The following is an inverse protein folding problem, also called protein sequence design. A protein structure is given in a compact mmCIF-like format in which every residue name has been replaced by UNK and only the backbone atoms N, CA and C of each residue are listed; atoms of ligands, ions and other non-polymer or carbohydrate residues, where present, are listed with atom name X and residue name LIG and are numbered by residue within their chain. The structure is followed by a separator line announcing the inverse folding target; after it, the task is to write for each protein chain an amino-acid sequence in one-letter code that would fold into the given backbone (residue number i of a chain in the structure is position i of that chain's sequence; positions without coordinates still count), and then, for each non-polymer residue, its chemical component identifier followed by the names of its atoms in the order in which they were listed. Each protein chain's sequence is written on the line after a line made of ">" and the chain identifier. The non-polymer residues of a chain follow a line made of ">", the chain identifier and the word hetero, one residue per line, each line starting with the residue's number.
data_IF_499061012756
#
_entry.id   IF_499061012756
#
_cell.length_a   1.000
_cell.length_b   1.000
_cell.length_c   1.000
_cell.angle_alpha   90.00
_cell.angle_beta   90.00
_cell.angle_gamma   90.00
#
_symmetry.space_group_name_H-M   'P 1'
#
loop_
_entity.id
_entity.type
_entity.pdbx_description
1 polymer ?
#
# COMPACT_ATOMS: atom_id res chain seq x y z
N UNK A 1 12.15 -20.93 43.78
CA UNK A 1 11.85 -19.43 44.34
C UNK A 1 10.43 -18.91 43.97
N UNK A 2 9.44 -18.81 44.78
CA UNK A 2 8.31 -18.22 44.87
C UNK A 2 8.43 -16.17 44.16
N UNK A 3 8.06 -16.51 43.37
CA UNK A 3 8.51 -15.14 42.86
C UNK A 3 6.91 -14.20 43.49
N UNK A 4 7.05 -13.14 44.65
CA UNK A 4 6.39 -12.16 44.97
C UNK A 4 6.01 -11.18 43.96
N UNK A 5 5.13 -10.18 43.94
CA UNK A 5 4.82 -9.06 43.64
C UNK A 5 3.90 -7.92 44.09
N UNK A 6 3.31 -8.25 45.04
CA UNK A 6 3.01 -7.61 45.74
C UNK A 6 3.42 -7.42 47.44
N UNK A 7 4.33 -6.39 47.69
CA UNK A 7 4.63 -6.27 48.79
C UNK A 7 4.32 -4.69 49.27
N UNK A 8 3.61 -4.83 50.32
CA UNK A 8 3.28 -3.27 50.99
C UNK A 8 4.13 -2.66 50.90
N UNK A 9 4.26 -1.01 50.53
CA UNK A 9 5.18 -0.31 50.27
C UNK A 9 5.43 0.01 52.10
N UNK A 10 4.55 0.22 53.05
CA UNK A 10 4.67 0.20 54.25
C UNK A 10 4.26 -1.44 55.26
N UNK A 11 5.56 -1.41 56.06
CA UNK A 11 5.09 -2.57 56.83
C UNK A 11 5.36 -2.33 58.03
N UNK A 12 4.09 -2.34 58.87
CA UNK A 12 3.52 -2.09 60.34
C UNK A 12 4.08 -2.54 61.00
N UNK A 13 4.50 -2.14 61.69
CA UNK A 13 5.78 -2.98 63.31
C UNK A 13 5.12 -2.82 64.52
N UNK A 14 3.42 -2.40 64.48
CA UNK A 14 2.51 -2.99 65.46
C UNK A 14 1.96 -4.50 64.92
N UNK A 15 1.90 -5.84 65.14
CA UNK A 15 1.62 -6.40 64.89
C UNK A 15 -0.21 -6.46 65.21
N UNK A 16 -1.11 -7.17 64.45
CA UNK A 16 -1.98 -7.26 64.32
C UNK A 16 -2.55 -7.74 65.56
N UNK A 17 -3.75 -6.64 65.80
CA UNK A 17 -4.04 -7.11 67.45
C UNK A 17 -4.63 -8.33 67.60
N UNK A 18 -4.78 -8.90 69.01
CA UNK A 18 -5.35 -10.47 68.91
C UNK A 18 -7.00 -10.67 68.44
N UNK A 19 -7.45 -9.28 68.55
CA UNK A 19 -8.94 -9.83 68.35
C UNK A 19 -9.16 -10.75 66.77
N UNK A 20 -9.61 -12.11 66.60
CA UNK A 20 -10.23 -12.68 65.55
C UNK A 20 -11.67 -12.29 65.43
N UNK A 21 -12.36 -11.70 65.51
CA UNK A 21 -13.64 -11.48 66.09
C UNK A 21 -13.92 -10.57 64.78
N UNK A 22 -12.83 -9.89 64.47
CA UNK A 22 -12.68 -8.78 63.27
C UNK A 22 -12.76 -9.14 61.86
N UNK A 23 -13.76 -9.10 60.72
CA UNK A 23 -13.27 -9.35 59.29
C UNK A 23 -12.09 -8.31 59.22
N UNK A 24 -10.93 -8.88 59.14
CA UNK A 24 -9.52 -8.61 58.52
C UNK A 24 -9.12 -8.46 57.42
N UNK A 25 -9.31 -7.73 56.27
CA UNK A 25 -7.86 -8.26 55.30
C UNK A 25 -7.08 -9.13 56.10
N UNK A 26 -6.18 -10.11 54.98
CA UNK A 26 -5.17 -10.57 55.73
C UNK A 26 -3.99 -9.70 56.02
N UNK A 27 -3.22 -10.33 56.64
CA UNK A 27 -2.26 -9.48 57.72
C UNK A 27 -1.35 -8.61 56.94
N UNK A 28 -1.31 -7.18 56.85
CA UNK A 28 -1.22 -6.04 56.09
C UNK A 28 0.27 -6.53 56.45
N UNK A 29 1.80 -7.30 56.78
CA UNK A 29 2.57 -7.88 56.26
C UNK A 29 2.65 -8.81 55.61
N UNK A 30 2.06 -9.27 55.09
CA UNK A 30 1.95 -11.06 54.18
C UNK A 30 1.99 -10.34 52.63
N UNK A 31 2.91 -11.13 52.31
CA UNK A 31 3.12 -11.02 50.80
C UNK A 31 2.09 -11.99 49.43
N UNK A 32 1.71 -10.79 48.95
CA UNK A 32 0.43 -11.54 48.13
C UNK A 32 0.94 -11.98 46.97
N UNK A 33 0.90 -13.14 46.92
CA UNK A 33 1.34 -13.54 45.63
C UNK A 33 0.03 -13.79 44.76
N UNK A 34 0.76 -12.44 43.29
CA UNK A 34 -0.32 -12.57 42.65
C UNK A 34 0.30 -13.12 40.86
N UNK A 35 1.21 -14.15 41.19
CA UNK A 35 1.76 -14.50 39.99
C UNK A 35 0.81 -16.05 39.62
N UNK A 36 0.77 -16.30 38.35
CA UNK A 36 1.79 -16.59 37.29
C UNK A 36 2.96 -17.41 37.25
N UNK A 37 2.52 -18.61 37.49
CA UNK A 37 2.82 -20.04 37.50
C UNK A 37 3.43 -19.90 35.70
N UNK A 38 4.63 -20.95 35.94
CA UNK A 38 4.94 -21.45 34.37
C UNK A 38 4.60 -22.93 34.44
N UNK A 39 3.92 -23.36 33.48
CA UNK A 39 4.07 -24.64 33.28
C UNK A 39 4.44 -25.10 31.50
N UNK A 40 5.22 -25.94 31.77
CA UNK A 40 5.81 -26.12 30.37
C UNK A 40 4.81 -28.09 30.33
N UNK A 41 4.20 -28.37 28.87
CA UNK A 41 3.75 -29.49 28.81
C UNK A 41 4.40 -30.02 27.66
N UNK A 42 4.62 -31.40 28.26
CA UNK A 42 5.78 -32.13 26.54
C UNK A 42 4.85 -33.26 26.49
N UNK A 43 3.95 -33.69 27.32
CA UNK A 43 2.64 -34.72 27.00
C UNK A 43 1.96 -34.92 26.13
N UNK A 44 1.20 -35.83 25.71
CA UNK A 44 -0.17 -35.48 24.40
C UNK A 44 -1.31 -35.13 25.20
N UNK A 45 -1.59 -35.08 26.33
CA UNK A 45 -2.91 -34.60 26.70
C UNK A 45 -2.05 -33.57 28.16
N UNK A 46 -3.63 -32.54 28.25
CA UNK A 46 -3.28 -31.53 29.64
C UNK A 46 -4.96 -31.56 29.94
N UNK A 47 -4.52 -31.43 31.30
CA UNK A 47 -6.19 -30.52 32.06
C UNK A 47 -5.17 -29.15 32.84
N UNK A 48 -6.27 -28.39 31.98
CA UNK A 48 -6.27 -26.70 32.74
C UNK A 48 -7.28 -26.71 33.80
N UNK A 49 -6.93 -26.34 35.04
CA UNK A 49 -7.70 -26.64 36.27
C UNK A 49 -7.50 -25.37 37.03
N UNK A 50 -8.39 -25.16 37.80
CA UNK A 50 -8.64 -23.64 38.84
C UNK A 50 -7.27 -23.11 39.29
N UNK A 51 -6.20 -24.23 39.88
CA UNK A 51 -4.95 -23.57 40.07
C UNK A 51 -4.10 -22.84 38.65
N UNK A 52 -4.18 -22.93 37.98
CA UNK A 52 -3.39 -22.46 36.67
C UNK A 52 -4.46 -21.31 36.45
N UNK A 53 -5.10 -20.22 37.30
CA UNK A 53 -5.12 -18.98 37.20
C UNK A 53 -4.14 -17.84 37.18
N UNK A 54 -4.24 -17.18 36.13
CA UNK A 54 -3.44 -16.16 35.63
C UNK A 54 -1.93 -17.19 35.57
N UNK A 55 -2.06 -18.04 35.10
CA UNK A 55 -0.83 -18.46 34.63
C UNK A 55 -0.44 -18.82 32.95
N UNK A 56 0.97 -19.15 32.71
CA UNK A 56 1.06 -18.88 31.36
C UNK A 56 1.48 -20.97 31.24
N UNK A 57 0.69 -21.53 30.17
CA UNK A 57 0.91 -22.85 30.11
C UNK A 57 1.29 -23.00 28.84
N UNK A 58 2.77 -23.21 28.39
CA UNK A 58 3.69 -23.77 27.54
C UNK A 58 3.50 -24.82 26.84
N UNK A 59 2.86 -25.27 25.98
CA UNK A 59 2.76 -26.85 25.00
C UNK A 59 3.95 -26.66 23.72
N UNK A 60 4.94 -27.71 24.46
CA UNK A 60 5.97 -28.22 24.10
C UNK A 60 5.97 -29.69 23.26
N UNK A 61 5.18 -30.21 22.37
CA UNK A 61 5.20 -30.83 21.97
C UNK A 61 5.06 -31.40 20.79
N UNK A 62 6.04 -32.58 20.11
CA UNK A 62 5.91 -33.12 18.26
C UNK A 62 5.06 -32.81 17.52
N UNK A 63 3.50 -34.07 18.83
CA UNK A 63 2.66 -34.68 18.25
C UNK A 63 1.51 -33.61 19.00
N UNK A 64 0.33 -33.78 18.37
CA UNK A 64 -0.68 -33.10 18.79
C UNK A 64 -1.08 -33.40 20.45
N UNK A 65 -1.39 -32.02 20.64
CA UNK A 65 -1.63 -32.31 22.46
C UNK A 65 -3.20 -31.79 22.79
N UNK A 66 -3.86 -32.67 23.55
CA UNK A 66 -5.64 -32.61 23.52
C UNK A 66 -5.64 -31.73 25.23
N UNK A 67 -5.23 -30.67 25.68
CA UNK A 67 -5.76 -29.84 26.43
C UNK A 67 -7.57 -29.96 27.27
N UNK A 68 -7.73 -30.21 28.33
CA UNK A 68 -9.25 -30.19 28.52
C UNK A 68 -9.37 -29.23 29.72
N UNK A 69 -10.89 -28.39 29.52
CA UNK A 69 -11.28 -27.15 30.59
C UNK A 69 -12.27 -27.48 30.49
N UNK A 70 -12.64 -27.61 32.09
CA UNK A 70 -13.80 -28.04 32.43
C UNK A 70 -14.70 -26.83 32.57
N UNK A 71 -16.36 -27.36 33.19
CA UNK A 71 -16.65 -25.94 32.83
C UNK A 71 -17.08 -24.59 34.11
N UNK A 72 -16.87 -23.52 33.91
CA UNK A 72 -17.14 -22.77 35.43
C UNK A 72 -17.67 -23.11 36.31
N UNK A 73 -17.42 -22.84 37.46
CA UNK A 73 -18.28 -22.95 38.95
C UNK A 73 -18.20 -22.04 39.85
N UNK A 74 -19.07 -22.11 40.70
CA UNK A 74 -19.03 -20.83 41.66
C UNK A 74 -17.58 -21.07 42.65
N UNK A 75 -16.99 -22.45 42.70
CA UNK A 75 -16.16 -22.95 43.60
C UNK A 75 -14.96 -23.03 42.79
N UNK A 76 -14.79 -22.95 41.14
CA UNK A 76 -13.80 -23.12 40.35
C UNK A 76 -13.53 -22.30 39.11
N UNK A 77 -12.68 -21.51 38.62
CA UNK A 77 -12.30 -21.00 37.76
C UNK A 77 -14.05 -19.90 37.85
N UNK A 78 -14.04 -19.23 38.48
CA UNK A 78 -14.84 -17.82 38.65
C UNK A 78 -15.24 -17.08 37.47
N UNK A 79 -16.20 -15.80 37.09
CA UNK A 79 -15.89 -14.78 36.74
C UNK A 79 -14.98 -13.97 36.80
N UNK A 80 -13.65 -13.87 35.59
CA UNK A 80 -12.46 -12.89 35.89
C UNK A 80 -11.13 -14.07 36.17
N UNK A 81 -11.40 -15.08 36.48
CA UNK A 81 -10.63 -16.31 35.99
C UNK A 81 -9.90 -16.37 34.35
N UNK A 82 -8.37 -16.03 34.65
CA UNK A 82 -7.90 -16.37 33.00
C UNK A 82 -6.88 -17.16 32.82
N UNK A 83 -6.23 -17.37 32.33
CA UNK A 83 -5.16 -18.40 31.74
C UNK A 83 -4.17 -18.23 30.65
N UNK A 84 -2.73 -17.98 30.31
CA UNK A 84 -2.53 -17.69 28.92
C UNK A 84 -2.05 -19.27 28.63
N UNK A 85 -2.42 -19.76 27.36
CA UNK A 85 -2.04 -20.89 26.84
C UNK A 85 -0.43 -20.52 25.53
N UNK A 86 0.42 -21.54 25.38
CA UNK A 86 1.13 -20.94 23.86
C UNK A 86 1.62 -22.55 23.61
N UNK A 87 1.35 -22.19 22.13
CA UNK A 87 1.96 -23.79 21.68
C UNK A 87 3.37 -23.27 21.02
N UNK A 88 4.18 -23.69 21.45
CA UNK A 88 5.84 -23.98 20.61
C UNK A 88 6.13 -25.31 20.05
N UNK A 89 5.49 -26.06 20.55
CA UNK A 89 5.44 -27.68 19.54
C UNK A 89 5.07 -27.17 18.70
N UNK A 90 5.17 -28.31 17.31
CA UNK A 90 5.35 -29.06 16.45
C UNK A 90 3.83 -29.09 16.41
N UNK A 91 3.19 -29.81 16.94
CA UNK A 91 1.85 -30.83 17.24
C UNK A 91 0.58 -29.16 17.43
N UNK A 92 -0.50 -29.54 16.76
CA UNK A 92 -1.36 -28.49 16.84
C UNK A 92 -1.95 -28.67 18.98
N UNK A 93 -2.04 -27.62 19.39
CA UNK A 93 -2.91 -28.15 20.70
C UNK A 93 -4.24 -27.94 20.63
N UNK A 94 -5.30 -28.55 20.55
CA UNK A 94 -6.51 -28.81 20.75
C UNK A 94 -7.10 -28.58 22.33
N UNK A 95 -7.70 -27.45 22.53
CA UNK A 95 -8.61 -27.13 23.86
C UNK A 95 -9.52 -27.30 23.68
N UNK A 96 -10.00 -28.57 24.89
CA UNK A 96 -11.40 -29.24 24.46
C UNK A 96 -12.23 -28.82 26.06
N UNK A 97 -13.51 -28.57 25.81
CA UNK A 97 -14.30 -27.84 26.43
C UNK A 97 -14.84 -29.25 27.39
N UNK A 98 -14.95 -29.41 28.33
CA UNK A 98 -15.30 -30.76 28.75
C UNK A 98 -16.95 -30.27 30.38
N UNK A 99 -17.45 -31.09 30.61
CA UNK A 99 -18.76 -30.83 31.62
C UNK A 99 -19.78 -29.75 30.69
N UNK A 100 -19.66 -29.78 29.87
CA UNK A 100 -20.48 -28.32 29.11
C UNK A 100 -19.46 -27.64 28.73
N UNK A 101 -18.71 -27.28 29.00
CA UNK A 101 -17.37 -26.24 28.80
C UNK A 101 -17.74 -25.21 27.03
N UNK A 102 -17.48 -24.72 26.86
CA UNK A 102 -17.65 -23.98 25.34
C UNK A 102 -16.39 -22.91 25.06
N UNK A 103 -15.80 -22.43 24.11
CA UNK A 103 -14.82 -21.40 23.97
C UNK A 103 -15.35 -20.80 22.88
N UNK A 104 -15.69 -19.26 22.91
CA UNK A 104 -16.58 -18.96 22.26
C UNK A 104 -17.67 -19.39 21.37
N UNK A 105 -18.36 -19.98 22.04
CA UNK A 105 -19.30 -20.64 21.75
C UNK A 105 -19.07 -22.20 20.59
N UNK A 106 -17.98 -22.91 21.05
CA UNK A 106 -17.65 -23.65 20.75
C UNK A 106 -17.33 -24.82 21.42
N UNK A 107 -16.84 -26.33 21.41
CA UNK A 107 -16.67 -27.49 22.15
C UNK A 107 -15.19 -27.58 21.49
N UNK A 108 -14.91 -26.65 21.09
CA UNK A 108 -13.25 -26.68 20.42
C UNK A 108 -12.33 -25.54 20.20
N UNK A 109 -11.18 -25.19 20.83
CA UNK A 109 -9.94 -24.43 19.90
C UNK A 109 -8.78 -25.09 19.81
N UNK A 110 -8.52 -25.30 18.35
CA UNK A 110 -7.14 -25.12 18.57
C UNK A 110 -6.26 -24.25 18.26
N UNK A 111 -4.98 -24.17 19.03
CA UNK A 111 -3.70 -23.29 19.06
C UNK A 111 -2.91 -24.24 17.94
N UNK A 112 -2.57 -23.63 17.28
CA UNK A 112 -1.70 -23.48 15.97
C UNK A 112 -0.03 -23.52 16.52
N UNK A 113 0.82 -23.75 16.07
CA UNK A 113 2.56 -23.83 16.45
C UNK A 113 2.72 -22.19 16.01
N UNK A 114 3.53 -21.72 16.99
CA UNK A 114 3.88 -20.39 17.45
C UNK A 114 2.81 -19.55 18.01
N UNK A 115 1.74 -19.79 18.22
CA UNK A 115 -0.01 -19.06 18.67
C UNK A 115 0.04 -19.09 20.11
N UNK A 116 -0.74 -18.23 20.74
CA UNK A 116 -1.05 -18.06 22.00
C UNK A 116 -2.70 -17.77 21.89
N UNK A 117 -3.12 -17.80 23.05
CA UNK A 117 -4.68 -17.87 23.59
C UNK A 117 -4.72 -17.48 24.82
N UNK A 118 -5.15 -15.93 25.26
CA UNK A 118 -5.89 -15.88 26.27
C UNK A 118 -7.62 -16.05 26.64
N UNK A 119 -7.07 -17.09 27.51
CA UNK A 119 -8.49 -17.84 28.03
C UNK A 119 -9.08 -16.94 29.50
N UNK A 120 -10.56 -16.65 29.02
CA UNK A 120 -11.05 -15.41 30.23
C UNK A 120 -12.72 -16.20 30.72
N UNK A 121 -12.52 -16.73 32.01
CA UNK A 121 -13.99 -17.33 32.84
C UNK A 121 -14.62 -16.00 32.60
N UNK A 122 -15.86 -15.95 31.94
CA UNK A 122 -17.28 -15.40 31.91
C UNK A 122 -18.05 -15.97 33.55
N UNK A 123 -17.78 -16.95 33.91
CA UNK A 123 -18.96 -16.89 34.98
C UNK A 123 -20.02 -18.05 34.46
N UNK A 124 -20.06 -18.32 33.18
CA UNK A 124 -20.83 -19.11 32.58
C UNK A 124 -19.99 -20.45 31.97
N UNK A 125 -21.19 -21.02 31.51
CA UNK A 125 -21.02 -22.47 30.68
C UNK A 125 -19.02 -22.04 30.01
N UNK A 126 -19.60 -20.93 29.27
CA UNK A 126 -18.51 -20.12 27.91
C UNK A 126 -17.48 -19.02 28.38
N UNK A 127 -16.05 -19.75 27.93
CA UNK A 127 -15.22 -18.82 28.09
C UNK A 127 -14.84 -18.15 26.78
N UNK A 128 -14.17 -16.68 26.79
CA UNK A 128 -13.79 -15.75 26.18
C UNK A 128 -11.93 -16.31 25.83
N UNK A 129 -12.21 -17.25 24.58
CA UNK A 129 -10.82 -17.16 24.03
C UNK A 129 -10.25 -16.36 23.14
N UNK A 130 -9.37 -15.36 23.53
CA UNK A 130 -8.81 -14.19 23.06
C UNK A 130 -7.22 -14.43 22.21
N UNK A 131 -7.42 -15.10 20.67
CA UNK A 131 -6.50 -15.39 20.20
C UNK A 131 -5.49 -14.23 20.23
N UNK A 132 -4.23 -14.50 20.96
CA UNK A 132 -3.21 -13.72 20.42
C UNK A 132 -2.47 -14.76 19.91
N UNK A 133 -2.82 -14.51 18.76
CA UNK A 133 -1.99 -14.92 17.27
C UNK A 133 -0.72 -14.11 17.66
N UNK A 134 0.15 -14.76 17.57
CA UNK A 134 1.81 -14.34 17.39
C UNK A 134 0.93 -13.35 16.30
N UNK A 135 1.20 -12.16 16.54
CA UNK A 135 1.18 -11.22 15.29
C UNK A 135 2.40 -11.80 14.67
N UNK A 136 2.09 -12.75 13.76
CA UNK A 136 3.67 -12.73 13.15
C UNK A 136 3.52 -11.69 12.61
N UNK A 137 4.83 -11.24 12.94
CA UNK A 137 5.97 -11.03 12.47
C UNK A 137 6.02 -11.78 11.29
N UNK A 138 5.09 -12.01 10.04
CA UNK A 138 5.53 -11.29 9.05
C UNK A 138 6.35 -10.23 9.62
N UNK A 139 7.46 -10.61 9.80
CA UNK A 139 8.58 -10.12 9.55
C UNK A 139 8.23 -9.47 8.37
N UNK A 140 8.43 -8.06 7.94
CA UNK A 140 8.29 -6.70 7.31
C UNK A 140 9.62 -7.43 5.84
N UNK A 141 9.50 -8.90 5.53
CA UNK A 141 10.37 -9.83 4.86
C UNK A 141 10.28 -8.93 3.49
N UNK A 142 9.25 -8.61 3.41
CA UNK A 142 9.26 -7.71 1.74
C UNK A 142 9.57 -5.97 2.49
N UNK A 143 11.08 -6.51 2.67
CA UNK A 143 11.75 -4.75 2.55
C UNK A 143 11.84 -4.27 1.08
N UNK A 144 11.40 -3.38 0.39
CA UNK A 144 10.95 -2.76 -0.41
C UNK A 144 10.79 -3.00 -1.94
N UNK A 145 10.53 -4.26 -2.22
CA UNK A 145 10.72 -4.69 -2.95
C UNK A 145 11.79 -4.38 -4.36
N UNK A 146 11.83 -3.94 -5.43
CA UNK A 146 12.38 -3.31 -6.34
C UNK A 146 11.99 -2.18 -7.28
N UNK A 147 12.32 -1.87 -8.18
CA UNK A 147 12.10 -0.48 -9.09
C UNK A 147 11.66 -0.83 -10.57
N UNK A 148 10.69 -0.96 -11.16
CA UNK A 148 10.95 -0.88 -12.72
C UNK A 148 10.71 0.05 -13.42
N UNK A 149 11.67 -0.42 -14.18
CA UNK A 149 12.44 0.63 -14.90
C UNK A 149 12.75 0.48 -16.43
N UNK A 150 12.69 1.47 -17.53
CA UNK A 150 12.39 1.91 -18.59
C UNK A 150 14.34 1.43 -18.99
N UNK A 151 14.70 0.40 -20.04
CA UNK A 151 15.59 0.01 -20.37
C UNK A 151 16.08 0.56 -21.59
N UNK A 152 14.68 0.00 -22.65
CA UNK A 152 14.87 0.12 -24.37
C UNK A 152 13.65 0.46 -24.73
N UNK A 153 13.50 0.64 -26.09
CA UNK A 153 11.72 -0.25 -27.15
C UNK A 153 11.34 -1.57 -26.55
N UNK A 154 12.25 -2.36 -26.34
CA UNK A 154 12.31 -3.61 -26.71
C UNK A 154 12.30 -4.54 -24.96
N UNK A 155 12.66 -3.65 -24.52
CA UNK A 155 13.18 -4.20 -22.46
C UNK A 155 12.71 -3.27 -21.46
N UNK A 156 12.51 -3.62 -20.08
CA UNK A 156 12.20 -3.32 -19.30
C UNK A 156 13.25 -3.76 -18.26
N UNK A 157 13.65 -3.54 -16.70
CA UNK A 157 14.09 -3.91 -15.87
C UNK A 157 13.64 -3.95 -14.27
N UNK A 158 13.89 -4.25 -13.62
CA UNK A 158 13.63 -4.49 -12.21
C UNK A 158 14.36 -5.17 -11.35
N UNK A 159 15.22 -4.12 -10.52
CA UNK A 159 16.17 -4.16 -10.07
C UNK A 159 15.82 -3.74 -8.49
N UNK A 160 16.53 -4.87 -7.29
CA UNK A 160 16.33 -4.55 -6.02
C UNK A 160 16.60 -3.21 -5.57
N UNK A 161 15.71 -2.80 -4.05
CA UNK A 161 15.95 -1.49 -3.92
C UNK A 161 15.33 -1.35 -2.51
N UNK A 162 15.52 -1.12 -1.65
CA UNK A 162 15.92 -1.25 -0.20
C UNK A 162 15.15 -2.63 0.44
N UNK A 163 16.11 -3.54 0.23
CA UNK A 163 15.55 -4.65 0.03
C UNK A 163 15.80 -5.09 -1.11
N UNK A 164 15.12 -6.54 -1.41
CA UNK A 164 14.84 -7.22 -3.11
C UNK A 164 13.70 -8.10 -2.88
N UNK A 165 13.17 -8.49 -2.14
CA UNK A 165 11.64 -9.67 -2.01
C UNK A 165 10.25 -9.11 -2.37
N UNK A 166 10.30 -9.40 -2.99
CA UNK A 166 8.35 -9.42 -3.35
C UNK A 166 7.58 -10.61 -2.49
N UNK A 167 6.30 -10.55 -2.08
CA UNK A 167 5.90 -11.63 -1.76
C UNK A 167 4.92 -12.05 -3.16
N UNK A 168 4.84 -13.39 -2.97
CA UNK A 168 4.48 -13.92 -4.23
C UNK A 168 3.25 -15.13 -3.91
N UNK A 169 1.73 -15.24 -3.83
CA UNK A 169 1.20 -16.16 -2.95
C UNK A 169 1.80 -16.69 -1.91
N UNK A 170 1.77 -15.55 -0.90
CA UNK A 170 2.62 -15.89 0.50
C UNK A 170 3.69 -16.23 0.47
N UNK A 171 4.61 -16.31 -0.29
CA UNK A 171 5.70 -16.32 -0.04
C UNK A 171 6.76 -15.37 -0.52
N UNK A 172 7.98 -15.19 0.24
CA UNK A 172 8.63 -14.00 0.26
C UNK A 172 9.80 -14.72 -1.21
N UNK A 173 9.26 -14.35 -2.39
CA UNK A 173 10.57 -14.50 -3.59
C UNK A 173 11.59 -13.10 -3.60
N UNK A 174 12.73 -13.77 -3.61
CA UNK A 174 13.97 -12.77 -3.94
C UNK A 174 14.16 -12.23 -5.50
N UNK A 175 14.43 -10.93 -5.55
CA UNK A 175 14.79 -10.29 -6.73
C UNK A 175 16.13 -10.13 -7.02
N UNK A 176 16.05 -11.36 -8.22
CA UNK A 176 18.10 -11.57 -8.67
C UNK A 176 18.56 -10.06 -8.52
N UNK A 177 20.05 -10.13 -8.53
CA UNK A 177 20.65 -9.17 -9.16
C UNK A 177 21.01 -9.61 -10.78
N UNK A 178 21.11 -8.19 -11.27
CA UNK A 178 21.29 -8.17 -12.84
C UNK A 178 20.11 -7.88 -13.92
N UNK A 179 19.06 -8.74 -13.65
CA UNK A 179 18.13 -8.30 -14.50
C UNK A 179 16.63 -8.19 -13.69
N UNK A 180 16.70 -8.94 -12.68
CA UNK A 180 15.67 -9.32 -11.50
C UNK A 180 14.46 -10.02 -12.20
N UNK A 181 13.37 -9.56 -12.85
CA UNK A 181 12.16 -10.30 -12.84
C UNK A 181 12.33 -10.97 -14.42
N UNK A 182 12.14 -11.90 -15.26
CA UNK A 182 12.43 -12.77 -16.09
C UNK A 182 11.52 -12.32 -16.71
N UNK A 183 11.11 -12.10 -18.64
CA UNK A 183 10.14 -11.63 -19.25
C UNK A 183 9.85 -10.28 -19.38
N UNK A 184 10.68 -9.50 -18.87
CA UNK A 184 10.14 -8.30 -19.09
C UNK A 184 10.83 -7.06 -20.55
N UNK A 185 10.19 -7.96 -21.50
CA UNK A 185 10.41 -7.78 -23.15
C UNK A 185 9.35 -7.52 -23.48
N UNK A 186 9.18 -7.05 -24.82
CA UNK A 186 7.54 -6.60 -25.56
C UNK A 186 7.07 -7.77 -26.04
N UNK A 187 8.17 -9.07 -26.15
CA UNK A 187 7.46 -10.07 -27.38
C UNK A 187 9.26 -10.93 -27.01
N UNK A 188 8.98 -12.26 -27.30
CA UNK A 188 7.95 -13.34 -26.23
C UNK A 188 7.41 -13.01 -24.90
N UNK A 189 6.26 -12.75 -24.58
CA UNK A 189 6.47 -12.59 -22.88
C UNK A 189 5.12 -13.20 -22.30
N UNK A 190 4.54 -12.92 -21.44
CA UNK A 190 3.68 -13.85 -21.01
C UNK A 190 2.41 -12.56 -21.12
N UNK A 191 1.76 -12.36 -21.64
CA UNK A 191 0.13 -11.56 -21.52
C UNK A 191 -1.25 -12.21 -21.10
N UNK A 192 -1.53 -12.15 -20.12
CA UNK A 192 -2.50 -12.38 -19.31
C UNK A 192 -2.88 -13.74 -19.09
N UNK A 193 -1.28 -14.60 -18.53
CA UNK A 193 -1.01 -15.27 -18.08
C UNK A 193 -0.89 -16.42 -19.58
N UNK A 194 -1.03 -16.09 -20.59
CA UNK A 194 -0.39 -16.72 -21.42
C UNK A 194 0.98 -16.15 -22.22
N UNK A 195 1.83 -17.77 -22.32
CA UNK A 195 2.99 -17.12 -22.98
C UNK A 195 3.37 -16.92 -24.27
N UNK A 196 4.23 -16.41 -24.97
CA UNK A 196 5.10 -16.25 -25.43
C UNK A 196 3.92 -15.59 -26.68
N UNK A 197 3.74 -14.51 -26.27
CA UNK A 197 2.49 -13.36 -26.99
C UNK A 197 3.67 -12.26 -26.56
N UNK A 198 3.05 -11.17 -28.02
CA UNK A 198 3.58 -9.67 -28.54
C UNK A 198 2.87 -8.95 -27.49
N UNK A 199 3.34 -7.74 -27.13
CA UNK A 199 2.68 -6.59 -26.50
C UNK A 199 1.34 -6.06 -27.67
N UNK A 200 -0.05 -6.03 -27.17
CA UNK A 200 -0.48 -4.90 -28.54
C UNK A 200 -0.09 -3.57 -28.25
N UNK A 201 -0.14 -2.90 -29.49
CA UNK A 201 0.15 -1.63 -29.12
C UNK A 201 -1.29 -0.33 -28.77
N UNK A 202 -0.68 0.59 -28.31
CA UNK A 202 -1.35 1.86 -27.31
C UNK A 202 -2.24 1.40 -26.39
N UNK A 203 -1.33 0.13 -25.39
CA UNK A 203 -2.41 -0.62 -24.73
C UNK A 203 -1.95 -0.63 -23.08
N UNK A 204 -2.23 -0.50 -22.06
CA UNK A 204 -2.07 0.07 -20.56
C UNK A 204 -2.22 -1.53 -20.05
N UNK A 205 -0.66 -2.06 -19.52
CA UNK A 205 -0.91 -3.16 -18.56
C UNK A 205 -0.55 -2.63 -17.26
N UNK A 206 -1.08 -3.71 -16.18
CA UNK A 206 -0.14 -3.96 -15.65
C UNK A 206 0.67 -5.19 -15.12
N UNK A 207 2.07 -4.84 -14.85
CA UNK A 207 3.25 -5.96 -14.70
C UNK A 207 3.01 -6.60 -13.43
N UNK A 208 3.15 -7.57 -13.42
CA UNK A 208 3.31 -8.58 -11.96
C UNK A 208 3.66 -9.61 -12.81
N UNK A 209 4.57 -9.74 -11.20
CA UNK A 209 5.72 -11.39 -10.83
C UNK A 209 4.89 -11.90 -10.52
N UNK A 210 5.37 -13.38 -10.96
CA UNK A 210 4.71 -14.91 -10.63
C UNK A 210 6.07 -15.86 -10.56
N UNK A 211 5.73 -17.08 -9.80
CA UNK A 211 6.57 -17.93 -10.39
C UNK A 211 6.69 -19.00 -11.44
N UNK A 212 7.51 -19.09 -12.06
CA UNK A 212 6.69 -19.91 -13.47
C UNK A 212 8.24 -21.13 -13.49
N UNK A 213 7.31 -22.03 -12.15
CA UNK A 213 8.64 -22.59 -11.67
C UNK A 213 9.50 -21.82 -10.83
N UNK A 214 11.09 -22.15 -10.75
CA UNK A 214 11.75 -21.45 -9.60
C UNK A 214 12.36 -20.24 -10.26
N UNK A 215 11.66 -19.79 -11.14
CA UNK A 215 11.82 -18.40 -11.85
C UNK A 215 11.20 -17.44 -11.79
N UNK A 216 10.95 -16.19 -11.12
CA UNK A 216 10.38 -15.24 -11.16
C UNK A 216 10.24 -14.67 -12.35
N UNK A 217 8.74 -14.79 -12.75
CA UNK A 217 9.02 -14.14 -14.16
C UNK A 217 7.64 -12.81 -14.08
N UNK A 218 7.82 -12.16 -15.11
CA UNK A 218 6.54 -11.03 -15.39
C UNK A 218 5.37 -11.27 -16.58
N UNK A 219 3.93 -11.25 -16.23
CA UNK A 219 2.78 -11.36 -16.62
C UNK A 219 2.26 -9.70 -17.03
N UNK A 220 2.00 -9.20 -18.12
CA UNK A 220 1.35 -8.29 -18.79
C UNK A 220 0.22 -8.20 -18.78
N UNK A 221 -0.52 -7.94 -18.05
CA UNK A 221 -2.14 -8.05 -17.91
C UNK A 221 -2.88 -6.81 -17.97
N UNK A 222 -3.96 -6.97 -18.83
CA UNK A 222 -4.91 -6.06 -18.67
C UNK A 222 -6.44 -6.13 -17.58
N UNK A 223 -5.96 -7.32 -17.26
CA UNK A 223 -6.93 -7.67 -15.76
C UNK A 223 -6.06 -6.61 -14.55
N UNK A 224 -7.48 -5.73 -13.93
CA UNK A 224 -6.61 -4.74 -12.73
C UNK A 224 -6.17 -5.50 -11.24
N UNK A 225 -6.12 -4.66 -10.55
CA UNK A 225 -5.44 -4.66 -9.59
C UNK A 225 -6.37 -4.88 -8.42
N UNK A 226 -5.98 -5.87 -7.15
CA UNK A 226 -6.61 -5.32 -5.88
C UNK A 226 -5.60 -5.52 -4.44
N UNK A 227 -6.09 -5.61 -2.96
CA UNK A 227 -5.14 -5.54 -2.04
C UNK A 227 -5.59 -6.97 -1.70
N UNK A 228 -4.55 -8.07 -1.53
CA UNK A 228 -5.15 -9.62 -0.92
C UNK A 228 -5.46 -9.44 0.30
N UNK A 229 -6.53 -10.11 0.79
CA UNK A 229 -7.06 -10.41 2.11
C UNK A 229 -6.48 -12.14 2.26
N UNK A 230 -6.06 -12.78 1.64
CA UNK A 230 -5.75 -14.47 1.42
C UNK A 230 -4.63 -14.46 2.54
N UNK A 231 -4.54 -15.37 3.91
CA UNK A 231 -3.61 -15.52 4.85
C UNK A 231 -2.23 -15.86 3.86
N UNK A 232 -1.51 -15.05 4.77
CA UNK A 232 -0.07 -15.28 4.41
C UNK A 232 0.53 -14.39 3.11
N UNK A 233 -0.62 -13.67 2.89
CA UNK A 233 -0.23 -12.62 1.17
C UNK A 233 -1.10 -11.71 1.69
N UNK A 234 -1.85 -11.21 2.90
CA UNK A 234 -2.50 -9.99 3.36
C UNK A 234 -1.29 -8.69 3.04
N UNK A 235 -2.27 -7.50 1.92
CA UNK A 235 -1.99 -6.53 2.51
C UNK A 235 -0.96 -6.34 1.20
N UNK A 236 -0.52 -7.45 0.42
CA UNK A 236 -0.01 -7.32 -1.00
C UNK A 236 -0.52 -6.63 -2.07
N UNK A 237 -0.52 -6.06 -2.97
CA UNK A 237 -1.25 -6.14 -3.87
C UNK A 237 -1.03 -6.98 -5.23
N UNK A 238 -2.07 -7.49 -5.91
CA UNK A 238 -2.18 -8.71 -6.30
C UNK A 238 -2.90 -8.65 -8.01
N UNK A 239 -3.14 -9.28 -8.75
CA UNK A 239 -3.92 -9.44 -9.98
C UNK A 239 -5.37 -9.82 -9.32
N UNK A 240 -6.26 -8.57 -9.74
CA UNK A 240 -7.73 -9.29 -8.83
C UNK A 240 -7.99 -10.63 -8.99
N UNK A 241 -8.42 -11.53 -7.92
CA UNK A 241 -8.96 -12.67 -7.66
C UNK A 241 -7.85 -13.56 -7.62
N UNK A 242 -6.08 -13.60 -7.44
CA UNK A 242 -5.31 -13.97 -8.23
C UNK A 242 -3.80 -14.20 -7.26
N UNK A 243 -3.65 -14.47 -6.51
CA UNK A 243 -2.71 -14.30 -5.32
C UNK A 243 -1.81 -14.98 -5.90
N UNK A 244 -1.60 -15.66 -7.00
CA UNK A 244 -0.12 -16.26 -7.57
C UNK A 244 0.36 -15.31 -8.37
N UNK A 245 -0.28 -13.64 -8.50
CA UNK A 245 0.68 -12.41 -9.12
C UNK A 245 0.90 -11.25 -8.00
N UNK A 246 1.76 -10.48 -8.22
CA UNK A 246 1.89 -9.75 -7.27
C UNK A 246 2.35 -8.35 -8.39
N UNK A 247 1.94 -6.96 -8.02
CA UNK A 247 2.03 -5.91 -9.14
C UNK A 247 3.33 -5.32 -8.45
N UNK A 248 4.10 -5.48 -9.62
CA UNK A 248 5.60 -4.83 -9.59
C UNK A 248 5.53 -3.39 -10.17
N UNK A 249 4.67 -3.29 -11.36
CA UNK A 249 3.83 -2.05 -12.07
C UNK A 249 3.07 -1.82 -12.97
N UNK A 250 3.58 -0.69 -13.59
CA UNK A 250 2.31 -0.14 -14.37
C UNK A 250 3.19 0.22 -15.78
N UNK A 251 2.40 -0.26 -17.18
CA UNK A 251 2.60 0.43 -18.40
C UNK A 251 1.98 0.77 -19.26
N UNK A 252 2.66 1.54 -20.27
CA UNK A 252 1.83 1.73 -21.51
C UNK A 252 2.70 1.47 -23.14
N UNK A 253 2.06 0.97 -23.59
CA UNK A 253 2.92 0.83 -25.30
C UNK A 253 2.64 1.84 -25.99
N UNK A 254 3.17 2.25 -26.81
CA UNK A 254 3.08 2.82 -27.80
C UNK A 254 2.55 2.16 -29.19
N UNK A 255 2.11 2.99 -30.41
CA UNK A 255 1.23 2.43 -31.47
C UNK A 255 1.99 0.97 -32.17
N UNK A 256 3.06 0.95 -31.63
CA UNK A 256 3.91 -0.41 -32.52
C UNK A 256 4.32 -1.41 -31.24
N UNK A 257 3.61 -1.65 -29.88
CA UNK A 257 3.62 -2.65 -29.00
C UNK A 257 4.88 -2.37 -28.52
N UNK A 258 6.07 -1.08 -28.16
CA UNK A 258 7.18 -0.98 -27.82
C UNK A 258 6.73 -0.41 -26.58
N UNK A 259 8.04 -0.31 -25.56
CA UNK A 259 8.35 0.23 -24.61
C UNK A 259 8.29 2.03 -24.96
N UNK A 260 8.06 2.62 -24.13
CA UNK A 260 8.63 4.65 -24.47
C UNK A 260 8.80 5.06 -22.72
N UNK A 261 9.66 5.39 -22.77
CA UNK A 261 9.90 6.17 -21.65
C UNK A 261 10.71 7.24 -21.59
N UNK A 262 10.13 8.65 -21.82
CA UNK A 262 11.00 9.95 -22.57
C UNK A 262 10.78 11.10 -21.85
N UNK A 263 11.70 12.30 -22.10
CA UNK A 263 11.14 13.74 -21.68
C UNK A 263 9.48 14.33 -21.30
N UNK A 264 8.66 13.55 -22.75
CA UNK A 264 7.23 13.93 -22.85
C UNK A 264 6.56 12.51 -22.64
N UNK A 265 6.77 11.67 -22.39
CA UNK A 265 6.11 10.32 -22.37
C UNK A 265 6.20 9.51 -21.30
N UNK A 266 5.83 9.41 -20.12
CA UNK A 266 6.40 8.78 -19.14
C UNK A 266 5.26 7.63 -18.73
N UNK A 267 5.76 6.16 -19.89
CA UNK A 267 4.41 5.07 -19.61
C UNK A 267 5.47 3.71 -18.86
N UNK A 268 6.32 4.05 -17.85
CA UNK A 268 7.00 3.20 -16.89
C UNK A 268 6.76 3.96 -15.76
N UNK A 269 5.68 2.79 -14.80
CA UNK A 269 5.93 3.07 -13.25
C UNK A 269 5.93 2.28 -12.66
N UNK A 270 6.82 1.91 -11.52
CA UNK A 270 6.91 1.18 -10.94
C UNK A 270 5.68 1.19 -9.51
N UNK A 271 5.44 0.20 -9.40
CA UNK A 271 4.63 -0.05 -7.78
C UNK A 271 5.49 -0.14 -6.58
N UNK A 272 6.51 -0.37 -6.15
CA UNK A 272 7.39 -0.68 -5.27
C UNK A 272 8.38 0.37 -5.79
N UNK A 273 8.89 1.45 -4.73
CA UNK A 273 9.11 2.62 -4.72
C UNK A 273 9.77 3.69 -6.18
N UNK A 274 8.57 4.07 -6.00
CA UNK A 274 8.21 4.66 -7.35
C UNK A 274 8.55 5.99 -6.93
N UNK A 275 10.03 6.17 -8.11
CA UNK A 275 10.48 7.64 -7.67
C UNK A 275 9.80 8.72 -8.55
N UNK A 276 8.30 8.59 -8.54
CA UNK A 276 7.84 9.56 -9.45
C UNK A 276 7.88 9.83 -10.81
N UNK A 277 7.21 10.64 -11.24
CA UNK A 277 7.41 11.13 -12.66
C UNK A 277 7.76 12.61 -12.47
N UNK A 278 8.28 13.28 -13.90
CA UNK A 278 8.86 14.20 -14.28
C UNK A 278 8.90 14.53 -15.80
N UNK A 279 7.64 15.36 -16.47
CA UNK A 279 7.47 15.68 -17.57
C UNK A 279 8.03 16.74 -18.24
N UNK A 280 8.38 17.07 -19.54
CA UNK A 280 8.28 18.40 -20.17
C UNK A 280 8.35 18.66 -21.35
N UNK A 281 7.73 19.58 -22.08
CA UNK A 281 7.61 20.12 -23.63
C UNK A 281 7.46 21.22 -23.31
N UNK A 282 8.10 21.43 -25.34
CA UNK A 282 8.19 23.13 -25.51
C UNK A 282 7.56 23.15 -26.79
N UNK A 283 7.20 24.70 -27.16
CA UNK A 283 7.28 25.08 -28.49
C UNK A 283 8.59 25.28 -29.38
N UNK A 284 9.21 23.82 -30.35
CA UNK A 284 10.20 24.76 -31.61
C UNK A 284 9.72 26.11 -31.84
N UNK A 285 8.62 26.28 -32.67
CA UNK A 285 8.05 27.44 -33.29
C UNK A 285 7.54 28.74 -32.40
N UNK A 286 6.78 29.85 -32.99
CA UNK A 286 6.04 30.20 -32.11
C UNK A 286 4.71 29.77 -32.85
N UNK A 287 3.53 29.36 -31.99
CA UNK A 287 2.28 28.94 -32.22
C UNK A 287 1.36 30.06 -32.14
N UNK A 288 -0.04 30.03 -32.63
CA UNK A 288 -0.80 31.21 -32.53
C UNK A 288 -2.31 30.80 -32.33
N UNK A 289 -3.18 31.34 -32.42
CA UNK A 289 -5.09 31.22 -32.26
C UNK A 289 -5.66 32.46 -32.32
N UNK A 290 -6.57 32.46 -32.86
CA UNK A 290 -7.09 33.62 -32.75
C UNK A 290 -8.89 33.55 -32.55
N UNK A 291 -9.22 32.15 -32.32
CA UNK A 291 -10.29 31.63 -31.68
C UNK A 291 -10.76 31.98 -30.84
N UNK A 292 -12.21 32.70 -30.54
CA UNK A 292 -12.87 32.58 -29.43
C UNK A 292 -13.37 31.94 -27.99
N UNK A 293 -13.06 30.72 -28.38
CA UNK A 293 -12.95 29.84 -27.36
C UNK A 293 -11.68 29.09 -27.79
N UNK A 294 -11.31 28.45 -26.14
CA UNK A 294 -10.40 27.50 -25.98
C UNK A 294 -10.24 26.53 -26.91
N UNK A 295 -8.99 26.31 -27.66
CA UNK A 295 -8.96 25.20 -28.71
C UNK A 295 -7.01 25.38 -28.37
N UNK A 296 -7.11 23.94 -28.31
CA UNK A 296 -5.86 23.54 -28.19
C UNK A 296 -4.49 24.03 -29.61
N UNK A 297 -3.29 24.64 -29.11
CA UNK A 297 -2.80 25.01 -29.29
C UNK A 297 -1.96 24.77 -30.22
N UNK A 298 -1.22 23.48 -30.18
CA UNK A 298 -0.85 22.62 -30.57
C UNK A 298 0.03 21.10 -30.01
N UNK A 299 -0.55 20.26 -30.68
CA UNK A 299 0.24 18.51 -30.08
C UNK A 299 1.61 18.50 -29.79
N UNK A 300 2.22 19.47 -30.35
CA UNK A 300 3.93 19.56 -29.91
C UNK A 300 4.36 19.34 -28.58
N UNK A 301 3.30 20.24 -28.21
CA UNK A 301 3.72 20.68 -26.64
C UNK A 301 3.22 19.94 -25.47
N UNK A 302 2.26 18.74 -26.02
CA UNK A 302 1.90 17.21 -25.02
C UNK A 302 2.88 16.68 -24.32
N UNK A 303 2.53 16.56 -23.44
CA UNK A 303 3.17 15.80 -22.41
C UNK A 303 1.78 14.72 -21.99
N UNK A 304 2.31 12.99 -21.90
CA UNK A 304 1.64 12.01 -21.70
C UNK A 304 2.04 11.31 -20.50
N UNK A 305 1.43 10.64 -19.88
CA UNK A 305 2.17 9.57 -18.64
C UNK A 305 0.49 8.88 -18.47
N UNK A 306 1.10 7.83 -17.51
CA UNK A 306 0.40 6.88 -16.97
C UNK A 306 0.27 7.36 -15.54
N UNK A 307 -0.97 6.82 -14.66
CA UNK A 307 -1.03 7.20 -13.34
C UNK A 307 -2.19 5.87 -12.50
N UNK A 308 -0.97 5.71 -11.64
CA UNK A 308 -2.46 4.80 -10.43
C UNK A 308 -3.39 5.66 -9.60
N UNK A 309 -4.45 4.85 -9.23
CA UNK A 309 -5.55 5.40 -9.23
C UNK A 309 -4.80 6.40 -7.40
N UNK A 310 -5.25 7.79 -7.41
CA UNK A 310 -5.61 8.56 -6.59
C UNK A 310 -4.22 9.16 -6.58
N UNK A 311 -3.40 9.56 -7.44
CA UNK A 311 -2.23 9.92 -7.41
C UNK A 311 -2.17 11.16 -7.99
N UNK A 312 -1.46 12.66 -7.22
CA UNK A 312 -1.67 13.94 -7.87
C UNK A 312 -0.50 14.06 -8.82
N UNK A 313 -0.98 14.71 -9.91
CA UNK A 313 -0.31 15.64 -10.92
C UNK A 313 -0.03 17.01 -10.92
N UNK A 314 0.66 17.65 -10.44
CA UNK A 314 1.10 19.07 -10.71
C UNK A 314 1.88 19.19 -12.24
N UNK A 315 0.54 19.97 -12.79
CA UNK A 315 1.30 20.76 -14.35
C UNK A 315 1.03 22.13 -13.79
N UNK A 316 2.39 22.26 -14.88
CA UNK A 316 2.66 23.92 -14.85
C UNK A 316 3.27 24.11 -16.27
N UNK A 317 2.77 25.58 -16.92
CA UNK A 317 3.18 26.19 -18.06
C UNK A 317 3.63 27.33 -17.34
N UNK A 318 4.87 27.94 -18.13
CA UNK A 318 5.56 28.94 -17.89
C UNK A 318 5.80 29.62 -19.87
N UNK A 319 5.18 30.79 -20.12
CA UNK A 319 5.87 31.25 -21.59
C UNK A 319 5.33 32.75 -21.66
N UNK A 320 5.79 33.28 -22.82
CA UNK A 320 5.43 34.32 -23.26
C UNK A 320 4.07 34.41 -24.49
N UNK A 321 3.89 35.84 -24.42
CA UNK A 321 2.78 35.69 -25.41
C UNK A 321 2.85 37.11 -25.65
N UNK A 322 2.50 37.33 -26.95
CA UNK A 322 2.42 38.77 -27.44
C UNK A 322 0.99 38.55 -28.88
N UNK A 323 0.43 40.00 -28.92
CA UNK A 323 -0.61 40.32 -29.87
C UNK A 323 0.04 40.66 -31.11
N UNK A 324 -0.12 40.48 -32.29
CA UNK A 324 0.32 40.65 -33.71
C UNK A 324 -0.45 41.83 -34.39
N UNK A 325 -1.74 42.33 -33.17
CA UNK A 325 -2.39 43.28 -33.74
C UNK A 325 -2.34 44.43 -33.57
N UNK A 326 -3.10 45.54 -33.60
CA UNK A 326 -2.83 47.14 -33.39
C UNK A 326 -3.91 47.12 -32.18
N UNK A 327 -4.66 46.27 -31.59
CA UNK A 327 -5.73 46.52 -31.00
C UNK A 327 -5.13 45.57 -30.21
N UNK A 328 -5.70 46.15 -28.83
CA UNK A 328 -5.59 45.08 -27.19
C UNK A 328 -6.49 44.27 -27.11
N UNK A 329 -5.79 42.84 -26.67
CA UNK A 329 -6.56 41.74 -26.75
C UNK A 329 -6.64 41.13 -25.54
N UNK A 330 -7.47 40.24 -25.05
CA UNK A 330 -7.42 39.39 -23.82
C UNK A 330 -6.54 37.93 -24.44
N UNK A 331 -5.21 37.86 -23.85
CA UNK A 331 -5.08 36.34 -24.13
C UNK A 331 -5.34 35.49 -22.80
N UNK A 332 -5.84 34.13 -23.23
CA UNK A 332 -6.53 32.73 -22.25
C UNK A 332 -5.35 31.62 -22.69
N UNK A 333 -4.69 31.56 -21.77
CA UNK A 333 -3.55 30.26 -21.86
C UNK A 333 -4.03 29.49 -20.25
N UNK A 334 -4.37 27.97 -20.95
CA UNK A 334 -4.80 27.25 -19.76
C UNK A 334 -4.37 25.65 -19.93
N UNK A 335 -4.06 25.15 -19.13
CA UNK A 335 -3.83 23.85 -19.12
C UNK A 335 -4.96 22.83 -19.56
N UNK A 336 -4.70 22.07 -20.13
CA UNK A 336 -6.28 20.84 -20.64
C UNK A 336 -5.85 19.75 -20.09
N UNK A 337 -5.96 18.85 -19.74
CA UNK A 337 -6.17 17.12 -20.07
C UNK A 337 -7.24 16.30 -20.73
N UNK A 338 -6.59 15.28 -21.46
CA UNK A 338 -7.46 14.46 -21.76
C UNK A 338 -8.43 14.83 -22.91
N UNK A 339 -8.11 15.92 -23.83
CA UNK A 339 -8.95 16.86 -25.22
C UNK A 339 -9.68 17.98 -24.19
N UNK A 340 -10.01 17.76 -22.93
CA UNK A 340 -11.13 18.60 -22.07
C UNK A 340 -10.08 19.92 -22.53
N UNK A 341 -10.66 20.86 -22.62
CA UNK A 341 -10.14 22.31 -21.89
C UNK A 341 -10.98 22.58 -21.06
N UNK A 342 -10.22 23.01 -19.64
CA UNK A 342 -10.55 22.85 -18.59
C UNK A 342 -11.78 24.27 -18.04
N UNK A 343 -12.76 23.80 -18.36
CA UNK A 343 -13.69 24.99 -18.12
C UNK A 343 -14.37 23.67 -17.07
N UNK A 344 -13.90 22.81 -16.51
CA UNK A 344 -14.19 22.26 -15.13
C UNK A 344 -14.01 23.61 -14.10
N UNK A 345 -15.56 23.97 -12.95
CA UNK A 345 -15.06 24.65 -12.72
C UNK A 345 -14.30 24.29 -11.41
N UNK A 346 -13.20 25.77 -10.86
CA UNK A 346 -11.65 25.44 -10.77
C UNK A 346 -11.84 24.59 -9.40
N UNK A 347 -11.33 23.42 -9.60
CA UNK A 347 -10.93 22.10 -8.97
C UNK A 347 -9.42 23.32 -8.03
N UNK A 348 -9.82 22.84 -6.33
CA UNK A 348 -8.73 23.20 -5.56
C UNK A 348 -7.11 23.73 -6.49
N UNK A 349 -6.97 24.79 -6.66
CA UNK A 349 -5.41 25.29 -6.96
C UNK A 349 -5.24 26.05 -8.19
N UNK A 350 -6.23 25.27 -9.22
CA UNK A 350 -6.37 26.39 -10.53
C UNK A 350 -5.93 27.50 -10.59
N UNK A 351 -4.99 28.06 -10.84
CA UNK A 351 -4.74 29.39 -11.61
C UNK A 351 -4.70 29.32 -12.99
N UNK A 352 -5.53 29.94 -13.90
CA UNK A 352 -5.70 30.29 -15.25
C UNK A 352 -5.75 32.04 -15.16
N UNK A 353 -4.53 32.32 -16.01
CA UNK A 353 -5.11 33.72 -16.30
C UNK A 353 -6.17 33.76 -17.02
N UNK A 354 -7.02 34.47 -16.02
CA UNK A 354 -7.98 35.02 -16.98
C UNK A 354 -8.07 36.40 -17.69
N UNK A 355 -7.57 36.33 -19.24
CA UNK A 355 -7.43 37.36 -19.99
C UNK A 355 -6.76 38.80 -19.90
N UNK A 356 -5.07 38.38 -20.32
CA UNK A 356 -4.15 39.22 -20.05
C UNK A 356 -4.60 40.12 -21.15
N UNK A 357 -4.29 41.16 -20.56
CA UNK A 357 -3.94 42.70 -21.91
C UNK A 357 -3.12 42.17 -22.56
N UNK A 358 -2.69 41.95 -23.41
CA UNK A 358 -1.37 41.43 -24.47
C UNK A 358 -1.97 42.58 -25.91
N UNK A 359 -0.37 43.53 -25.64
CA UNK A 359 0.09 44.03 -26.65
C UNK A 359 0.90 43.66 -28.02
N UNK A 360 1.67 44.64 -28.44
CA UNK A 360 2.78 44.51 -29.38
C UNK A 360 4.11 44.16 -28.39
N UNK A 361 3.72 43.80 -27.52
CA UNK A 361 4.72 44.06 -26.49
C UNK A 361 4.97 42.50 -26.38
N UNK A 362 5.99 41.49 -25.44
CA UNK A 362 6.00 40.29 -24.99
C UNK A 362 5.52 40.00 -23.76
N UNK A 363 4.80 39.64 -23.11
CA UNK A 363 4.10 39.36 -21.82
C UNK A 363 4.05 37.90 -21.41
N UNK A 364 4.63 37.78 -19.77
CA UNK A 364 4.96 36.27 -19.75
C UNK A 364 3.36 35.88 -18.82
N UNK A 365 3.20 34.62 -19.22
CA UNK A 365 1.86 33.52 -18.88
C UNK A 365 2.70 32.69 -17.99
N UNK A 366 1.62 32.49 -17.03
CA UNK A 366 1.70 31.24 -16.30
C UNK A 366 0.53 30.67 -15.90
N UNK A 367 0.69 29.11 -16.09
CA UNK A 367 -0.62 28.62 -15.46
C UNK A 367 -0.56 26.86 -14.93
N UNK A 368 -0.62 26.96 -13.61
CA UNK A 368 -1.10 26.34 -12.74
C UNK A 368 -1.72 25.39 -12.53
N UNK A 369 -1.87 23.47 -12.71
CA UNK A 369 -2.83 22.94 -12.53
C UNK A 369 -2.94 21.63 -11.77
N UNK A 370 -3.43 20.80 -10.71
CA UNK A 370 -3.40 19.96 -9.61
C UNK A 370 -4.66 19.31 -9.83
N UNK A 371 -4.67 18.11 -10.09
CA UNK A 371 -5.28 17.03 -9.91
C UNK A 371 -5.10 15.82 -9.88
N UNK A 372 -5.90 14.74 -9.34
CA UNK A 372 -5.82 13.76 -8.58
C UNK A 372 -6.73 13.00 -9.97
N UNK A 373 -5.97 12.67 -11.59
CA UNK A 373 -6.97 11.95 -12.28
C UNK A 373 -7.32 10.05 -11.97
N UNK A 374 -8.05 9.72 -12.85
CA UNK A 374 -8.33 8.39 -12.47
C UNK A 374 -7.51 7.31 -12.87
N UNK A 375 -6.94 6.30 -12.46
CA UNK A 375 -5.99 4.93 -12.85
C UNK A 375 -6.00 4.82 -14.87
N UNK A 376 -5.03 5.25 -14.66
CA UNK A 376 -4.55 5.34 -17.07
C UNK A 376 -4.04 6.18 -17.26
N UNK A 377 -4.15 6.33 -18.59
CA UNK A 377 -2.99 6.65 -20.02
C UNK A 377 -4.11 8.49 -19.68
N UNK A 378 -2.97 9.20 -19.46
CA UNK A 378 -3.81 10.80 -19.70
C UNK A 378 -2.47 11.52 -20.28
N UNK A 379 -3.38 12.67 -21.00
CA UNK A 379 -2.36 13.68 -21.36
C UNK A 379 -2.37 15.09 -21.33
N UNK A 380 -1.64 16.14 -21.46
CA UNK A 380 -2.15 17.25 -20.81
C UNK A 380 -1.38 18.31 -22.54
N UNK A 381 -1.85 19.34 -22.68
CA UNK A 381 -1.64 20.48 -23.64
C UNK A 381 -2.16 21.86 -23.05
N UNK A 382 -1.55 22.75 -23.92
CA UNK A 382 -1.89 23.99 -23.63
C UNK A 382 -3.09 24.68 -24.79
N UNK A 383 -4.30 24.70 -24.04
CA UNK A 383 -5.83 25.61 -24.64
C UNK A 383 -5.46 27.15 -24.51
N UNK A 384 -5.38 27.67 -25.58
CA UNK A 384 -5.74 28.95 -25.56
C UNK A 384 -6.96 29.52 -26.39
N UNK A 385 -7.18 30.80 -25.85
CA UNK A 385 -8.28 31.78 -26.79
C UNK A 385 -7.45 33.22 -26.58
N UNK A 386 -8.47 34.01 -27.62
CA UNK A 386 -8.39 35.21 -27.72
C UNK A 386 -9.88 36.09 -27.72
N UNK A 387 -9.87 36.83 -26.64
CA UNK A 387 -10.88 37.90 -26.89
C UNK A 387 -11.13 39.31 -26.69
N UNK A 388 -11.49 40.14 -27.47
CA UNK A 388 -12.61 39.65 -28.30
C UNK A 388 -11.86 39.28 -29.92
N UNK A 389 -12.55 38.02 -30.34
CA UNK A 389 -12.35 36.95 -31.31
C UNK A 389 -11.47 37.36 -33.04
N UNK A 390 -10.79 38.33 -32.60
CA UNK A 390 -10.13 39.02 -34.02
C UNK A 390 -8.82 39.04 -34.06
N UNK A 391 -8.30 39.03 -33.40
CA UNK A 391 -6.83 39.27 -33.02
C UNK A 391 -6.18 38.18 -32.54
N UNK A 392 -4.97 37.77 -33.62
CA UNK A 392 -3.82 36.96 -33.68
C UNK A 392 -2.89 36.65 -32.02
N UNK A 393 -2.86 35.89 -31.42
CA UNK A 393 -2.11 35.83 -30.08
C UNK A 393 -1.27 34.92 -30.34
N UNK A 394 0.10 35.54 -30.12
CA UNK A 394 1.40 34.55 -30.04
C UNK A 394 1.91 33.97 -29.46
N UNK A 395 2.17 32.47 -28.95
CA UNK A 395 2.88 31.98 -28.12
C UNK A 395 3.83 32.06 -28.59
N UNK A 396 5.26 32.75 -27.76
CA UNK A 396 6.50 32.74 -28.51
C UNK A 396 7.43 31.22 -28.13
N UNK A 397 8.06 30.79 -29.04
CA UNK A 397 9.13 29.63 -28.72
C UNK A 397 10.24 30.23 -28.60
N UNK A 398 11.31 29.55 -28.13
CA UNK A 398 12.70 30.20 -27.33
C UNK A 398 13.47 28.62 -27.47
N UNK A 399 14.55 28.85 -28.19
CA UNK A 399 15.89 27.75 -28.24
C UNK A 399 16.72 27.63 -27.16
N UNK A 400 16.53 28.91 -26.53
CA UNK A 400 16.92 29.21 -25.08
C UNK A 400 16.80 28.28 -24.42
N UNK A 401 17.42 27.50 -23.67
CA UNK A 401 16.84 26.81 -22.43
C UNK A 401 16.17 27.49 -20.98
N UNK A 402 16.81 28.45 -21.17
CA UNK A 402 16.28 29.76 -19.59
C UNK A 402 14.94 30.42 -20.09
N UNK A 403 14.90 30.69 -21.18
CA UNK A 403 13.68 30.93 -21.65
C UNK A 403 12.09 30.53 -22.68
N UNK A 404 12.66 29.04 -22.30
CA UNK A 404 11.52 28.22 -23.35
C UNK A 404 10.25 28.35 -22.81
N UNK A 405 9.17 28.29 -23.60
CA UNK A 405 8.31 27.84 -23.12
C UNK A 405 7.91 26.81 -22.84
N UNK A 406 7.47 26.45 -21.46
CA UNK A 406 7.71 24.65 -20.92
C UNK A 406 6.11 24.42 -20.68
N UNK A 407 5.72 23.48 -20.98
CA UNK A 407 4.48 22.93 -20.29
C UNK A 407 5.27 21.79 -19.19
N UNK A 408 5.24 21.40 -18.26
CA UNK A 408 6.37 20.66 -17.34
C UNK A 408 5.00 20.05 -16.14
N UNK A 409 5.11 18.42 -16.20
CA UNK A 409 4.55 17.57 -15.17
C UNK A 409 5.07 16.87 -14.09
N UNK A 410 4.44 16.69 -13.02
CA UNK A 410 5.35 16.19 -12.00
C UNK A 410 4.28 15.36 -11.03
N UNK A 411 4.80 14.35 -10.39
CA UNK A 411 4.24 13.24 -9.88
C UNK A 411 5.04 13.07 -8.66
N UNK A 412 4.62 13.00 -7.40
CA UNK A 412 5.79 12.93 -6.32
C UNK A 412 5.59 11.64 -6.28
N UNK A 413 7.46 11.00 -5.50
CA UNK A 413 7.40 9.45 -5.34
C UNK A 413 5.74 9.64 -4.52
N UNK A 414 4.74 7.71 -4.69
CA UNK A 414 4.67 7.29 -4.07
C UNK A 414 5.14 6.69 -2.72
N UNK A 415 4.31 7.06 -1.29
CA UNK A 415 4.58 6.77 -0.20
C UNK A 415 4.49 5.15 0.33
#
# INVERSE_FOLDING_TARGET
>A
MTAKILTHKFHSMVADGADATLVRPSNWNDDHDLWLDHRSVTATTDTITHADHMSLIEYNNAAGVVANIAAPTAGAMPRGWFVRLRNIGMGAVTLTGTGGANINGQATLEIAQGEAVDLHSRGTADYAGITLSAQQAQPSLVGGGGVLRYVSVTQLSYLPFRGGNILVNGEAVPVLPGLGVAGLTNGPTFVNGVANQNLAGNTNYFVYGFMNGDVLTADFSTTGHETSNAPGNVGTEIKSGDNSRSLIGYIRTNTTGQFADSRNQRYVRSWFNDPGIHLQSWFTINRSTASASSVQLSAEIQIEWINFADELIMLDYVGAVYNAGTVQTNAFCRIGIDGVSAAVAPLEGTMAIWGLYVDMASHNVASRFQLRPGEGYHWSSIYAASNPAQNIIHWTASNIPSMRPTLEGVIAPRR
#
